data_IF_887700078715
#
_entry.id   IF_887700078715
#
_cell.length_a   1.000
_cell.length_b   1.000
_cell.length_c   1.000
_cell.angle_alpha   90.00
_cell.angle_beta   90.00
_cell.angle_gamma   90.00
#
_symmetry.space_group_name_H-M   'P 1'
#
loop_
_entity.id
_entity.type
_entity.pdbx_description
1 polymer ?
#
# COMPACT_ATOMS: atom_id res chain seq x y z
N UNK A 1 17.72 10.73 -3.73
CA UNK A 1 16.50 11.69 -3.85
C UNK A 1 16.23 12.86 -2.73
N UNK A 2 16.22 13.83 -3.09
CA UNK A 2 16.81 14.92 -2.31
C UNK A 2 14.86 15.37 -1.86
N UNK A 3 15.19 15.91 -0.49
CA UNK A 3 13.50 16.37 -0.39
C UNK A 3 12.76 17.50 -1.40
N UNK A 4 14.13 18.78 -2.07
CA UNK A 4 13.46 19.05 -2.99
C UNK A 4 13.42 18.83 -4.35
N UNK A 5 13.67 17.68 -4.97
CA UNK A 5 13.75 16.62 -5.74
C UNK A 5 12.93 15.61 -5.69
N UNK A 6 12.01 15.53 -4.69
CA UNK A 6 10.69 14.59 -4.22
C UNK A 6 9.55 15.64 -4.35
N UNK A 7 9.64 16.95 -4.13
CA UNK A 7 8.80 17.83 -4.47
C UNK A 7 8.32 18.18 -6.00
N UNK A 8 9.70 18.61 -6.67
CA UNK A 8 9.38 18.62 -7.49
C UNK A 8 9.02 17.62 -8.89
N UNK A 9 9.25 16.59 -8.50
CA UNK A 9 8.73 14.94 -9.16
C UNK A 9 7.57 14.97 -8.92
N UNK A 10 6.66 15.30 -7.72
CA UNK A 10 5.12 15.51 -7.59
C UNK A 10 5.16 16.66 -8.82
N UNK A 11 5.25 17.51 -8.98
CA UNK A 11 4.36 18.57 -9.56
C UNK A 11 4.55 18.44 -11.13
N UNK A 12 6.31 17.71 -11.48
CA UNK A 12 6.42 17.54 -12.73
C UNK A 12 6.08 15.94 -13.28
N UNK A 13 5.90 14.87 -12.48
CA UNK A 13 5.74 13.98 -13.24
C UNK A 13 4.35 13.52 -12.68
N UNK A 14 3.50 13.89 -11.85
CA UNK A 14 2.11 13.34 -11.18
C UNK A 14 1.28 14.66 -11.57
N UNK A 15 2.00 16.14 -12.13
CA UNK A 15 0.99 17.67 -12.02
C UNK A 15 0.37 17.05 -10.35
N UNK A 16 0.84 17.30 -9.48
CA UNK A 16 0.08 17.58 -8.81
C UNK A 16 -0.31 19.38 -8.27
N UNK A 17 -1.42 19.52 -8.01
CA UNK A 17 -1.83 20.76 -7.90
C UNK A 17 -1.24 21.06 -6.39
N UNK A 18 -1.16 22.97 -6.54
CA UNK A 18 -0.22 23.96 -5.56
C UNK A 18 -1.55 23.57 -4.45
N UNK A 19 -2.86 23.35 -4.47
CA UNK A 19 -4.06 22.52 -3.26
C UNK A 19 -3.58 21.31 -2.44
N UNK A 20 -3.00 20.64 -3.19
CA UNK A 20 -2.61 19.01 -2.98
C UNK A 20 -1.24 19.10 -2.37
N UNK A 21 -0.67 19.80 -2.97
CA UNK A 21 0.96 20.16 -2.71
C UNK A 21 1.14 20.84 -0.68
N UNK A 22 -0.31 21.58 -0.71
CA UNK A 22 -0.36 22.39 0.53
C UNK A 22 -1.02 21.12 1.69
N UNK A 23 -2.18 20.53 1.40
CA UNK A 23 -2.02 19.30 2.14
C UNK A 23 -1.54 18.43 2.29
N UNK A 24 -0.21 18.06 1.32
CA UNK A 24 0.75 17.06 1.70
C UNK A 24 1.80 17.89 2.48
N UNK A 25 2.06 19.06 2.60
CA UNK A 25 2.39 19.89 3.65
C UNK A 25 2.04 20.03 4.97
N UNK A 26 0.77 20.46 5.28
CA UNK A 26 -0.07 20.39 6.25
C UNK A 26 -0.28 18.49 7.48
N UNK A 27 -0.01 17.67 6.32
CA UNK A 27 0.15 16.13 6.80
C UNK A 27 1.06 16.06 6.92
N UNK A 28 2.57 16.60 6.69
CA UNK A 28 4.12 16.31 7.08
C UNK A 28 4.14 17.27 8.51
N UNK A 29 3.50 18.27 8.47
CA UNK A 29 2.96 19.20 9.76
C UNK A 29 2.70 18.43 10.94
N UNK A 30 1.99 17.77 10.68
CA UNK A 30 1.04 16.84 11.54
C UNK A 30 1.74 15.53 11.96
N UNK A 31 2.04 15.29 11.29
CA UNK A 31 3.46 13.47 10.85
C UNK A 31 3.99 14.18 11.84
N UNK A 32 4.75 15.31 11.91
CA UNK A 32 6.01 15.39 12.79
C UNK A 32 5.49 16.41 14.18
N UNK A 33 4.55 16.68 14.41
CA UNK A 33 4.27 16.67 16.07
C UNK A 33 3.24 15.95 16.44
N UNK A 34 2.86 14.72 15.68
CA UNK A 34 2.44 13.50 16.31
C UNK A 34 3.60 12.52 16.73
N UNK A 35 4.49 12.55 15.97
CA UNK A 35 5.48 11.53 15.73
C UNK A 35 6.55 11.76 17.23
N UNK A 36 6.60 13.34 17.93
CA UNK A 36 6.79 13.40 19.20
C UNK A 36 6.00 12.55 20.44
N UNK A 37 4.95 11.70 20.06
CA UNK A 37 4.48 11.15 21.26
C UNK A 37 4.28 10.07 20.88
N UNK A 38 4.60 9.60 19.71
CA UNK A 38 4.73 7.95 19.23
C UNK A 38 5.17 7.52 18.12
N UNK A 39 5.94 6.46 17.83
CA UNK A 39 6.79 5.69 17.02
C UNK A 39 6.61 5.46 15.33
N UNK A 40 5.77 6.71 14.67
CA UNK A 40 5.18 6.84 13.48
C UNK A 40 5.44 6.39 12.17
N UNK A 41 6.91 6.88 12.57
CA UNK A 41 8.70 6.69 10.99
C UNK A 41 9.61 6.74 11.78
N UNK A 42 10.28 5.89 11.78
CA UNK A 42 11.97 5.71 11.99
C UNK A 42 12.55 7.04 12.34
N UNK A 43 13.53 7.67 13.40
CA UNK A 43 14.11 8.86 13.57
C UNK A 43 14.79 8.90 12.16
N UNK A 44 15.24 8.07 11.28
CA UNK A 44 16.00 8.13 10.61
C UNK A 44 15.65 8.16 9.01
N UNK A 45 14.07 8.53 9.17
CA UNK A 45 13.73 9.32 8.04
C UNK A 45 13.01 10.51 7.84
N UNK A 46 13.16 11.00 9.30
CA UNK A 46 12.15 12.57 9.85
C UNK A 46 12.36 13.63 9.00
N UNK A 47 13.92 13.67 8.33
CA UNK A 47 14.85 14.72 7.71
C UNK A 47 14.85 14.35 6.07
N UNK A 48 14.00 12.87 5.79
CA UNK A 48 13.90 12.44 4.82
C UNK A 48 11.93 12.21 4.11
N UNK A 49 11.46 12.93 4.65
CA UNK A 49 10.09 12.54 4.94
C UNK A 49 9.14 12.58 3.35
N UNK A 50 9.67 13.54 2.53
CA UNK A 50 9.47 13.54 1.38
C UNK A 50 9.75 12.20 -0.15
N UNK A 51 10.85 12.16 0.04
CA UNK A 51 11.53 11.27 -0.37
C UNK A 51 10.78 9.74 0.16
N UNK A 52 10.95 9.11 1.36
CA UNK A 52 11.10 8.30 2.18
C UNK A 52 9.65 7.58 2.05
N UNK A 53 9.30 8.64 2.30
CA UNK A 53 7.19 8.33 2.63
C UNK A 53 6.54 9.08 1.67
N UNK A 54 6.62 10.38 1.36
CA UNK A 54 5.44 10.67 0.60
C UNK A 54 5.52 10.40 -1.40
N UNK A 55 6.73 10.43 -1.77
CA UNK A 55 7.25 9.83 -3.32
C UNK A 55 7.09 8.38 -3.16
N UNK A 56 7.69 7.87 -2.09
CA UNK A 56 7.42 6.44 -2.03
C UNK A 56 6.17 5.68 -1.77
N UNK A 57 5.33 6.38 -1.72
CA UNK A 57 4.05 6.11 -1.66
C UNK A 57 3.23 6.75 -3.15
N UNK A 58 3.55 8.01 -3.60
CA UNK A 58 3.30 8.27 -4.71
C UNK A 58 3.56 7.52 -6.25
N UNK A 59 4.82 7.37 -6.00
CA UNK A 59 5.04 6.42 -7.43
C UNK A 59 4.46 5.54 -7.78
N UNK A 60 3.54 4.48 -6.83
CA UNK A 60 2.74 3.68 -7.12
C UNK A 60 1.46 3.67 -7.76
N UNK A 61 1.20 4.95 -8.25
CA UNK A 61 0.34 5.74 -9.05
C UNK A 61 0.49 5.51 -10.16
N UNK A 62 2.25 5.08 -10.54
CA UNK A 62 2.76 4.80 -12.53
C UNK A 62 2.35 3.51 -12.87
N UNK A 63 1.58 2.57 -11.83
CA UNK A 63 1.46 1.30 -11.93
C UNK A 63 -0.23 1.45 -12.53
N UNK A 64 -0.31 2.58 -12.50
CA UNK A 64 -2.25 2.75 -12.52
C UNK A 64 -2.44 2.71 -14.18
N UNK A 65 -3.03 2.45 -15.36
CA UNK A 65 -3.50 2.85 -16.34
C UNK A 65 -4.50 3.11 -16.27
N UNK A 66 -4.99 4.40 -16.29
CA UNK A 66 -6.19 5.26 -16.47
C UNK A 66 -7.33 3.95 -15.51
N UNK A 67 -7.17 4.04 -13.95
CA UNK A 67 -8.13 3.55 -12.95
C UNK A 67 -9.17 4.62 -12.89
N UNK A 68 -10.15 4.31 -12.74
CA UNK A 68 -11.83 4.52 -12.99
C UNK A 68 -11.78 5.65 -11.87
N UNK A 69 -12.23 6.78 -11.16
CA UNK A 69 -12.60 7.59 -10.21
C UNK A 69 -12.89 6.92 -9.10
N UNK A 70 -13.97 5.86 -9.26
CA UNK A 70 -14.69 4.92 -8.22
C UNK A 70 -13.64 3.88 -7.56
N UNK A 71 -12.32 3.29 -7.91
CA UNK A 71 -11.53 2.67 -7.73
C UNK A 71 -11.73 2.64 -6.13
N UNK A 72 -11.55 1.47 -5.87
CA UNK A 72 -11.27 0.75 -4.33
C UNK A 72 -9.99 0.39 -3.94
N UNK A 73 -9.67 1.09 -2.91
CA UNK A 73 -8.47 1.03 -2.55
C UNK A 73 -8.10 0.65 -1.11
N UNK A 74 -7.64 -0.73 -0.96
CA UNK A 74 -6.77 -1.31 0.40
C UNK A 74 -5.90 -1.02 0.77
N UNK A 75 -5.55 -0.23 1.89
CA UNK A 75 -4.11 -0.15 2.47
C UNK A 75 -3.87 -1.06 3.38
N UNK A 76 -3.07 -2.02 3.81
CA UNK A 76 -3.12 -2.91 4.82
C UNK A 76 -1.85 -2.58 5.78
N UNK A 77 -2.18 -2.19 6.99
CA UNK A 77 -1.29 -1.95 8.06
C UNK A 77 -0.45 -0.42 8.26
N UNK A 78 -1.83 0.19 7.79
CA UNK A 78 -1.47 1.51 6.86
C UNK A 78 -0.31 2.97 8.07
N UNK A 79 -0.04 2.34 9.21
CA UNK A 79 0.82 2.72 10.39
C UNK A 79 0.68 4.46 10.41
N UNK A 80 1.64 5.21 10.08
CA UNK A 80 1.53 6.56 9.42
C UNK A 80 0.59 7.37 8.46
N UNK A 81 -0.01 5.90 7.66
CA UNK A 81 -0.96 6.57 6.52
C UNK A 81 -0.28 6.57 5.44
N UNK A 82 0.60 5.52 5.36
CA UNK A 82 1.62 5.31 4.12
C UNK A 82 1.54 3.79 3.71
N UNK A 83 0.96 3.52 2.35
CA UNK A 83 0.79 4.43 1.50
C UNK A 83 -0.64 5.24 1.01
N UNK A 84 -1.72 4.52 2.01
CA UNK A 84 -2.75 4.97 1.36
C UNK A 84 -3.28 6.30 1.91
N UNK A 85 -3.10 7.22 2.74
CA UNK A 85 -3.16 8.96 2.72
C UNK A 85 -2.69 9.42 1.92
N UNK A 86 -1.77 9.13 1.40
CA UNK A 86 -0.77 10.00 -0.20
C UNK A 86 -1.46 9.34 -1.17
N UNK A 87 -2.13 8.08 -1.70
CA UNK A 87 -3.12 7.89 -2.68
C UNK A 87 -3.79 8.87 -2.63
N UNK A 88 -4.72 8.67 -1.36
CA UNK A 88 -5.96 9.47 -1.06
C UNK A 88 -6.02 11.55 -1.21
N UNK A 89 -4.59 11.94 -1.00
CA UNK A 89 -4.68 12.88 -1.39
C UNK A 89 -4.22 13.08 -2.78
N UNK A 90 -3.80 12.42 -3.31
CA UNK A 90 -3.32 12.41 -4.91
C UNK A 90 -4.41 12.18 -6.00
N UNK A 91 -5.69 11.14 -5.02
CA UNK A 91 -6.37 10.75 -6.59
C UNK A 91 -7.94 10.78 -5.80
N UNK A 92 -8.86 10.91 -6.27
CA UNK A 92 -10.56 10.56 -6.16
C UNK A 92 -10.75 9.19 -5.86
N UNK A 93 -10.13 8.16 -5.65
CA UNK A 93 -10.25 6.84 -5.63
C UNK A 93 -10.91 6.99 -3.65
N UNK A 94 -11.73 5.72 -3.50
CA UNK A 94 -12.14 5.03 -2.24
C UNK A 94 -11.24 4.35 -1.72
N UNK A 95 -10.52 5.00 -0.48
CA UNK A 95 -9.47 4.43 0.26
C UNK A 95 -9.51 3.91 1.84
N UNK A 96 -9.43 2.47 1.84
CA UNK A 96 -10.07 2.09 2.69
C UNK A 96 -8.47 1.49 3.34
N UNK A 97 -8.51 2.30 5.10
CA UNK A 97 -6.84 2.01 5.31
C UNK A 97 -6.95 1.10 7.34
N UNK A 98 -6.54 -0.11 6.96
CA UNK A 98 -6.93 -0.88 7.78
C UNK A 98 -5.20 -0.45 8.82
N UNK A 99 -5.85 -0.61 10.36
CA UNK A 99 -4.43 -0.50 10.99
C UNK A 99 -5.47 -1.23 12.47
N UNK A 100 -4.86 -1.66 13.35
CA UNK A 100 -4.93 -2.93 14.37
C UNK A 100 -4.89 -2.00 15.81
N UNK A 101 -4.00 -0.75 15.91
CA UNK A 101 -3.25 -0.38 16.96
C UNK A 101 -3.80 0.71 17.51
N UNK A 102 -4.20 0.87 18.61
CA UNK A 102 -5.66 1.95 18.84
C UNK A 102 -4.78 3.83 18.63
N UNK A 103 -3.72 3.42 19.19
CA UNK A 103 -2.80 4.71 19.05
C UNK A 103 -3.00 5.47 17.69
N UNK A 104 -2.03 4.46 16.33
CA UNK A 104 -2.67 4.43 15.17
C UNK A 104 -4.15 4.78 14.42
N UNK A 105 -4.98 4.35 14.58
CA UNK A 105 -6.39 4.50 14.42
C UNK A 105 -6.68 6.40 14.72
N UNK A 106 -6.59 6.07 16.07
CA UNK A 106 -6.65 7.42 16.73
C UNK A 106 -6.26 8.67 15.71
N UNK A 107 -4.91 8.24 15.32
CA UNK A 107 -4.19 9.70 14.57
C UNK A 107 -4.63 9.34 13.14
N UNK A 108 -4.59 8.46 12.44
CA UNK A 108 -5.61 8.04 11.21
C UNK A 108 -6.78 8.81 11.17
N UNK A 109 -7.68 8.48 11.79
CA UNK A 109 -8.76 9.39 11.90
C UNK A 109 -8.74 11.01 12.14
N UNK A 110 -8.26 11.46 12.80
CA UNK A 110 -7.60 13.14 13.16
C UNK A 110 -6.94 13.42 11.39
N UNK A 111 -6.11 12.40 10.95
CA UNK A 111 -5.77 13.21 10.06
C UNK A 111 -6.52 13.35 8.90
N UNK A 112 -7.55 12.31 8.86
CA UNK A 112 -8.41 11.98 7.55
C UNK A 112 -9.36 13.26 8.12
N UNK A 113 -9.85 13.54 9.10
CA UNK A 113 -10.75 14.65 9.37
C UNK A 113 -9.98 16.25 9.00
N UNK A 114 -8.61 16.02 9.28
CA UNK A 114 -7.54 17.36 9.24
C UNK A 114 -7.90 17.54 7.77
N UNK A 115 -7.29 16.64 6.68
CA UNK A 115 -7.38 16.24 5.51
C UNK A 115 -8.68 16.91 4.88
N UNK A 116 -9.97 16.82 5.35
CA UNK A 116 -10.80 16.73 4.78
C UNK A 116 -11.38 15.71 3.45
N UNK A 117 -11.23 14.32 3.60
CA UNK A 117 -10.98 13.13 3.32
C UNK A 117 -12.06 12.49 3.91
N UNK A 118 -13.15 12.54 4.76
CA UNK A 118 -13.85 11.45 5.80
C UNK A 118 -14.82 11.02 4.37
N UNK A 119 -15.05 12.13 3.49
CA UNK A 119 -16.63 11.07 2.56
C UNK A 119 -15.59 10.20 1.74
N UNK A 120 -14.34 9.93 1.58
CA UNK A 120 -13.57 8.71 0.54
C UNK A 120 -12.87 7.73 0.70
N UNK A 121 -12.08 8.21 2.27
CA UNK A 121 -11.65 7.02 3.19
C UNK A 121 -11.78 7.04 4.38
N UNK A 122 -11.59 5.44 4.33
CA UNK A 122 -12.52 4.74 5.53
C UNK A 122 -11.22 4.08 6.83
N UNK A 123 -11.35 4.75 7.48
CA UNK A 123 -10.35 4.01 8.74
C UNK A 123 -10.66 2.45 9.14
N UNK A 124 -10.22 1.37 8.90
CA UNK A 124 -10.92 0.02 9.42
C UNK A 124 -9.93 -0.06 10.53
N UNK A 125 -10.58 0.23 12.03
CA UNK A 125 -10.12 0.36 13.16
C UNK A 125 -9.69 -1.12 13.66
N UNK A 126 -9.55 -2.00 12.77
CA UNK A 126 -9.50 -3.53 13.12
C UNK A 126 -8.55 -4.17 12.55
N UNK A 127 -7.84 -6.01 13.42
CA UNK A 127 -7.29 -6.27 12.56
C UNK A 127 -7.39 -6.82 11.56
N UNK A 128 -6.44 -6.53 10.20
CA UNK A 128 -7.06 -7.66 9.04
C UNK A 128 -8.20 -8.86 8.90
N UNK A 129 -8.02 -9.67 9.67
CA UNK A 129 -9.08 -11.52 9.88
C UNK A 129 -10.10 -10.75 9.90
N UNK A 130 -10.41 -9.29 10.89
CA UNK A 130 -12.12 -9.46 11.49
C UNK A 130 -12.56 -8.04 10.09
N UNK A 131 -11.87 -7.75 9.17
CA UNK A 131 -12.07 -7.00 8.30
C UNK A 131 -13.32 -7.37 7.56
N UNK A 132 -14.90 -7.28 7.02
CA UNK A 132 -15.43 -7.77 6.20
C UNK A 132 -14.62 -7.74 5.02
N UNK A 133 -15.15 -9.22 3.77
CA UNK A 133 -14.75 -9.36 3.05
C UNK A 133 -15.52 -8.39 2.07
N UNK A 134 -14.87 -7.96 0.94
CA UNK A 134 -15.26 -7.19 -0.24
C UNK A 134 -13.67 -6.88 -0.90
N UNK A 135 -14.44 -6.49 -2.58
CA UNK A 135 -13.46 -6.96 -3.34
C UNK A 135 -13.11 -5.55 -3.43
N UNK A 136 -11.76 -5.52 -3.98
CA UNK A 136 -10.87 -4.01 -4.10
C UNK A 136 -10.31 -4.00 -5.42
N UNK A 137 -9.65 -3.40 -6.23
CA UNK A 137 -9.44 -2.73 -7.25
C UNK A 137 -7.84 -3.33 -7.25
N UNK A 138 -7.43 -2.54 -6.14
CA UNK A 138 -5.81 -2.26 -5.57
C UNK A 138 -5.81 -2.66 -4.15
N UNK A 139 -5.04 -3.15 -3.85
CA UNK A 139 -4.31 -3.51 -2.41
C UNK A 139 -2.63 -3.55 -2.26
N UNK A 140 -2.97 -2.35 -1.29
CA UNK A 140 -1.04 -1.98 -0.75
C UNK A 140 -0.95 -2.17 0.30
N UNK A 141 0.23 -2.48 1.13
CA UNK A 141 1.11 -3.46 1.90
C UNK A 141 2.38 -2.82 2.01
N UNK A 142 3.11 -2.04 2.86
CA UNK A 142 4.51 -1.39 3.57
C UNK A 142 4.65 -1.83 4.43
N UNK A 143 5.54 -2.84 4.80
CA UNK A 143 6.06 -3.33 6.39
C UNK A 143 5.00 -4.34 6.77
N UNK A 144 3.91 -4.80 6.46
CA UNK A 144 2.85 -5.13 6.70
C UNK A 144 3.01 -6.91 7.65
N UNK A 145 3.23 -8.05 6.55
CA UNK A 145 3.95 -9.04 6.82
C UNK A 145 5.08 -9.44 5.97
N UNK A 146 5.70 -11.11 6.03
CA UNK A 146 5.71 -11.87 5.01
C UNK A 146 4.98 -11.91 3.67
N UNK A 147 5.51 -11.72 2.81
CA UNK A 147 4.57 -12.15 1.38
C UNK A 147 3.58 -13.44 1.53
N UNK A 148 3.78 -14.76 1.89
CA UNK A 148 3.24 -15.51 2.11
C UNK A 148 2.03 -15.61 2.95
N UNK A 149 2.56 -14.79 4.12
CA UNK A 149 1.79 -14.80 5.34
C UNK A 149 0.35 -13.37 4.87
N UNK A 150 1.01 -12.40 4.40
CA UNK A 150 0.31 -11.41 3.40
C UNK A 150 -0.81 -12.04 2.78
N UNK A 151 -0.22 -12.84 1.56
CA UNK A 151 -1.40 -13.23 0.90
C UNK A 151 -2.65 -14.19 1.53
N UNK A 152 -1.81 -14.87 2.53
CA UNK A 152 -3.26 -15.62 3.09
C UNK A 152 -4.22 -14.73 3.58
N UNK A 153 -3.60 -14.08 4.15
CA UNK A 153 -4.59 -12.88 5.14
C UNK A 153 -5.36 -11.86 4.51
N UNK A 154 -4.38 -11.40 2.74
CA UNK A 154 -5.81 -10.69 2.37
C UNK A 154 -6.10 -11.31 0.70
N UNK A 155 -6.10 -12.45 0.20
CA UNK A 155 -6.26 -12.82 -0.69
C UNK A 155 -7.58 -12.75 -1.04
N UNK A 156 -8.78 -13.05 0.25
CA UNK A 156 -10.16 -13.06 0.16
C UNK A 156 -10.76 -11.61 -0.33
N UNK A 157 -9.85 -10.43 -0.23
CA UNK A 157 -10.10 -9.17 -0.96
C UNK A 157 -9.85 -8.68 -2.18
N UNK A 158 -9.42 -10.18 -2.35
CA UNK A 158 -9.09 -9.77 -4.49
C UNK A 158 -9.69 -10.37 -4.98
N UNK A 159 -9.74 -10.25 -6.56
CA UNK A 159 -10.15 -10.90 -7.40
C UNK A 159 -8.55 -11.39 -8.42
N UNK A 160 -9.27 -11.89 -9.22
CA UNK A 160 -7.88 -11.77 -10.63
C UNK A 160 -7.53 -10.83 -11.37
N UNK A 161 -8.69 -9.73 -11.23
CA UNK A 161 -8.16 -8.06 -11.62
C UNK A 161 -7.20 -7.37 -10.46
N UNK A 162 -7.35 -7.91 -9.41
CA UNK A 162 -6.83 -6.74 -8.34
C UNK A 162 -5.43 -6.61 -8.19
N UNK A 163 -4.81 -5.55 -8.71
CA UNK A 163 -3.77 -5.01 -8.77
C UNK A 163 -3.12 -4.93 -7.78
N UNK A 164 -1.88 -5.86 -6.95
CA UNK A 164 -0.87 -5.77 -5.89
C UNK A 164 0.06 -4.64 -5.88
N UNK A 165 0.08 -4.02 -5.30
CA UNK A 165 1.22 -3.16 -5.45
C UNK A 165 1.92 -2.44 -4.04
N UNK A 166 3.05 -3.85 -3.73
CA UNK A 166 3.65 -4.04 -2.50
C UNK A 166 5.53 -3.55 -2.52
N UNK A 167 5.32 -2.20 -1.65
CA UNK A 167 6.97 -1.52 -1.69
C UNK A 167 7.50 -2.75 -0.91
N UNK A 168 8.89 -2.76 -0.87
CA UNK A 168 9.78 -4.10 -0.40
C UNK A 168 10.88 -3.48 -0.50
N UNK A 169 12.04 -4.22 0.45
CA UNK A 169 13.37 -3.75 0.59
C UNK A 169 14.14 -3.91 -0.65
N UNK A 170 15.34 -4.38 -0.08
CA UNK A 170 16.36 -5.38 -1.15
C UNK A 170 16.27 -6.80 -1.51
N UNK A 171 15.20 -7.60 -0.88
CA UNK A 171 15.27 -8.42 -0.68
C UNK A 171 13.46 -9.05 -1.96
N UNK A 172 12.85 -7.81 -2.45
CA UNK A 172 11.94 -8.22 -3.23
C UNK A 172 11.51 -9.28 -3.74
N UNK A 173 12.75 -9.68 -5.04
CA UNK A 173 13.14 -11.11 -5.63
C UNK A 173 12.44 -12.40 -4.84
N UNK A 174 13.31 -12.47 -3.91
CA UNK A 174 13.49 -13.52 -3.25
C UNK A 174 12.21 -13.73 -2.64
N UNK A 175 11.34 -12.52 -2.02
CA UNK A 175 10.26 -12.47 -1.17
C UNK A 175 9.33 -13.01 -1.93
N UNK A 176 9.38 -12.73 -3.69
CA UNK A 176 8.45 -13.36 -4.38
C UNK A 176 8.60 -15.16 -4.98
N UNK A 177 10.15 -15.27 -5.27
CA UNK A 177 10.32 -16.63 -5.28
C UNK A 177 10.50 -17.50 -4.56
N UNK A 178 10.00 -17.48 -3.35
CA UNK A 178 9.82 -18.07 -1.76
C UNK A 178 8.31 -18.24 -1.33
N UNK A 179 7.52 -16.97 -2.17
CA UNK A 179 5.76 -17.21 -2.40
C UNK A 179 5.61 -18.26 -3.05
N UNK A 180 6.25 -18.16 -4.50
CA UNK A 180 5.66 -19.25 -5.56
C UNK A 180 6.02 -20.56 -5.29
N UNK A 181 6.78 -20.64 -3.97
CA UNK A 181 6.38 -22.18 -3.72
C UNK A 181 5.14 -22.54 -3.70
N UNK A 182 3.81 -21.73 -2.66
CA UNK A 182 3.04 -21.72 -2.58
C UNK A 182 1.79 -21.19 -3.31
N UNK A 183 2.19 -19.87 -4.03
CA UNK A 183 1.21 -19.45 -4.72
C UNK A 183 1.62 -19.00 -5.69
N UNK A 184 0.80 -18.73 -6.81
CA UNK A 184 0.83 -18.78 -7.88
C UNK A 184 -0.06 -17.23 -8.51
N UNK A 185 0.94 -16.36 -9.20
CA UNK A 185 0.45 -15.00 -9.84
C UNK A 185 0.94 -14.30 -10.90
N UNK A 186 1.14 -13.60 -11.48
CA UNK A 186 1.71 -12.87 -12.18
C UNK A 186 2.70 -11.31 -11.66
N UNK A 187 3.55 -11.57 -10.92
CA UNK A 187 3.80 -10.57 -10.57
C UNK A 187 5.48 -10.04 -11.20
N UNK A 188 5.88 -8.69 -11.39
CA UNK A 188 7.34 -8.20 -11.44
C UNK A 188 7.21 -7.45 -10.48
N UNK A 189 9.06 -7.64 -9.91
CA UNK A 189 10.05 -6.33 -9.41
C UNK A 189 10.15 -5.24 -10.25
N UNK A 190 9.71 -3.84 -9.63
CA UNK A 190 10.23 -2.74 -10.34
C UNK A 190 10.68 -1.83 -9.54
N UNK A 191 11.50 -1.30 -9.96
CA UNK A 191 12.47 -0.20 -9.27
C UNK A 191 11.97 0.65 -8.58
N UNK A 192 12.44 1.14 -7.29
CA UNK A 192 11.94 2.24 -6.39
C UNK A 192 12.86 3.40 -6.82
N UNK A 193 11.79 4.44 -7.47
CA UNK A 193 12.54 5.90 -8.09
C UNK A 193 13.00 6.50 -6.64
N UNK A 194 12.84 6.09 -5.44
CA UNK A 194 13.16 6.78 -3.99
C UNK A 194 14.35 6.05 -3.32
N UNK A 195 15.11 4.57 -4.03
CA UNK A 195 15.85 3.79 -3.02
C UNK A 195 16.14 2.96 -4.42
N UNK A 196 17.54 2.76 -4.56
CA UNK A 196 17.86 2.21 -5.31
C UNK A 196 17.90 0.28 -5.71
N UNK A 197 18.43 0.26 -4.57
CA UNK A 197 18.21 -0.69 -3.77
C UNK A 197 16.78 -1.41 -3.10
N UNK A 198 15.77 -1.31 -3.32
CA UNK A 198 14.54 -1.11 -3.25
C UNK A 198 13.55 -1.36 -4.17
N UNK A 199 12.68 -2.23 -4.17
CA UNK A 199 11.67 -2.82 -5.25
C UNK A 199 9.98 -2.61 -4.63
N UNK A 200 9.43 -2.48 -5.82
CA UNK A 200 8.27 -2.38 -5.77
C UNK A 200 7.65 -4.02 -6.35
N UNK A 201 6.80 -5.07 -5.48
CA UNK A 201 6.55 -6.28 -6.49
C UNK A 201 5.07 -5.60 -7.01
N UNK A 202 4.58 -6.01 -8.32
CA UNK A 202 3.72 -5.11 -8.75
C UNK A 202 3.00 -6.27 -9.59
N UNK A 203 1.87 -6.81 -9.79
CA UNK A 203 0.94 -7.85 -10.30
C UNK A 203 -0.59 -8.04 -9.56
N UNK A 204 -0.80 -9.38 -9.85
CA UNK A 204 -2.01 -10.12 -9.70
C UNK A 204 -1.93 -11.07 -9.28
N UNK A 205 -2.91 -11.65 -7.75
CA UNK A 205 -2.64 -13.02 -7.70
C UNK A 205 -3.61 -14.14 -8.25
N UNK A 206 -3.10 -15.53 -8.23
CA UNK A 206 -4.11 -16.20 -9.33
C UNK A 206 -4.90 -17.14 -7.83
N UNK A 207 -3.96 -17.13 -6.61
CA UNK A 207 -4.35 -18.29 -5.65
C UNK A 207 -3.58 -19.72 -5.44
N UNK A 208 -3.83 -20.02 -4.63
CA UNK A 208 -2.73 -21.20 -4.22
C UNK A 208 -2.01 -22.01 -5.11
N UNK A 209 -1.23 -21.94 -5.30
CA UNK A 209 -0.64 -23.63 -6.56
C UNK A 209 -1.45 -24.47 -5.79
N UNK A 210 -2.15 -25.15 -7.27
CA UNK A 210 -2.39 -26.31 -6.96
C UNK A 210 -1.25 -27.61 -7.27
N UNK A 211 -0.80 -28.53 -6.29
CA UNK A 211 0.10 -29.17 -6.24
C UNK A 211 -0.46 -30.72 -6.67
N UNK A 212 0.15 -31.22 -7.88
CA UNK A 212 -0.06 -32.33 -8.44
C UNK A 212 -0.46 -33.28 -8.13
N UNK A 213 -0.56 -33.22 -6.69
CA UNK A 213 -0.48 -34.51 -5.50
C UNK A 213 -2.68 -34.99 -5.48
N UNK A 214 -3.58 -33.88 -6.32
CA UNK A 214 -4.53 -33.68 -6.32
C UNK A 214 -5.08 -34.93 -7.52
N UNK A 215 -4.81 -34.76 -8.81
CA UNK A 215 -4.93 -35.12 -9.69
C UNK A 215 -5.35 -36.82 -9.95
N UNK A 216 -4.87 -37.84 -8.99
CA UNK A 216 -4.67 -38.70 -9.59
C UNK A 216 -5.82 -39.47 -8.80
N UNK A 217 -6.57 -38.90 -7.33
CA UNK A 217 -7.76 -39.73 -7.00
C UNK A 217 -9.12 -39.72 -7.82
N UNK A 218 -9.38 -38.95 -9.03
CA UNK A 218 -10.42 -39.15 -9.78
C UNK A 218 -11.13 -40.08 -10.70
N UNK A 219 -9.98 -40.24 -11.02
CA UNK A 219 -9.31 -41.45 -12.05
C UNK A 219 -9.73 -43.03 -11.98
N UNK A 220 -10.17 -43.71 -10.64
CA UNK A 220 -10.75 -45.03 -10.21
C UNK A 220 -11.78 -45.34 -8.98
N UNK A 221 -13.14 -44.85 -10.03
CA UNK A 221 -14.37 -46.08 -8.86
C UNK A 221 -14.65 -46.67 -10.23
N UNK A 222 -14.94 -48.26 -10.20
CA UNK A 222 -15.49 -49.24 -10.79
C UNK A 222 -16.37 -48.72 -11.20
#
# INVERSE_FOLDING_TARGET
MTEQEAALWLESELGVSRETMDALKTFVAFLKREGSSQNLISASTLDHIWARHIVDSAQLLQFLDHAPADTRWLDLGSGAGFPGLIIALLTDYNVTLVESRARRIDYLQRAVEMLDLTHRVHVAGVALERLETAPYSVISARAFAPLPKLFDLAERFATNKTLWLLPKGRNADHEWQDAQGVWDGNFQVMKSITDQDAGILVGTLSGHRQTKAGAEKQGQRP
#
